data_IF_299789370278
#
_entry.id   IF_299789370278
#
_cell.length_a   1.000
_cell.length_b   1.000
_cell.length_c   1.000
_cell.angle_alpha   90.00
_cell.angle_beta   90.00
_cell.angle_gamma   90.00
#
_symmetry.space_group_name_H-M   'P 1'
#
loop_
_entity.id
_entity.type
_entity.pdbx_description
1 polymer ?
#
# COMPACT_ATOMS: atom_id res chain seq x y z
N UNK A 1 -72.33 -48.89 52.92
CA UNK A 1 -71.25 -49.72 52.84
C UNK A 1 -70.66 -48.99 51.62
N UNK A 2 -69.12 -49.57 51.96
CA UNK A 2 -67.90 -49.16 51.34
C UNK A 2 -67.35 -47.86 51.50
N UNK A 3 -66.54 -47.52 52.29
CA UNK A 3 -64.57 -48.10 52.67
C UNK A 3 -64.18 -46.85 51.70
N UNK A 4 -62.99 -46.33 51.98
CA UNK A 4 -61.85 -46.87 52.98
C UNK A 4 -60.93 -45.39 52.32
N UNK A 5 -60.26 -45.34 53.74
CA UNK A 5 -58.76 -45.13 54.18
C UNK A 5 -57.86 -44.27 52.70
N UNK A 6 -57.01 -43.32 53.24
CA UNK A 6 -55.42 -43.30 53.72
C UNK A 6 -54.37 -42.96 52.67
N UNK A 7 -53.72 -42.38 51.87
CA UNK A 7 -52.22 -42.27 51.78
C UNK A 7 -51.40 -42.38 50.46
N UNK A 8 -50.94 -41.57 50.21
CA UNK A 8 -49.16 -42.02 50.47
C UNK A 8 -48.85 -40.80 49.48
N UNK A 9 -47.47 -40.74 49.76
CA UNK A 9 -46.34 -39.63 49.56
C UNK A 9 -46.44 -39.26 48.42
N UNK A 10 -45.65 -38.22 47.77
CA UNK A 10 -44.85 -37.92 46.50
C UNK A 10 -43.89 -37.03 46.56
N UNK A 11 -42.44 -37.58 46.25
CA UNK A 11 -41.01 -37.30 46.36
C UNK A 11 -40.89 -35.66 45.79
N UNK A 12 -40.03 -34.77 46.52
CA UNK A 12 -39.86 -33.44 46.02
C UNK A 12 -38.40 -33.76 44.87
N UNK A 13 -38.34 -34.08 43.77
CA UNK A 13 -37.08 -33.91 43.04
C UNK A 13 -37.18 -32.30 42.80
N UNK A 14 -35.46 -32.08 43.22
CA UNK A 14 -35.39 -30.66 43.08
C UNK A 14 -34.49 -30.97 41.42
N UNK A 15 -35.78 -30.55 40.27
CA UNK A 15 -34.13 -30.78 38.75
C UNK A 15 -34.07 -29.47 38.84
N UNK A 16 -32.48 -29.13 38.97
CA UNK A 16 -31.86 -28.09 38.50
C UNK A 16 -32.03 -27.36 37.39
N UNK A 17 -32.82 -25.88 37.59
CA UNK A 17 -33.02 -25.08 36.10
C UNK A 17 -31.29 -24.40 36.42
N UNK A 18 -30.91 -24.07 35.35
CA UNK A 18 -29.98 -23.58 34.60
C UNK A 18 -30.73 -22.14 34.07
N UNK A 19 -30.70 -20.96 35.16
CA UNK A 19 -31.29 -19.55 34.62
C UNK A 19 -30.31 -19.25 33.73
N UNK A 20 -30.76 -19.65 32.49
CA UNK A 20 -30.33 -18.16 31.58
C UNK A 20 -30.92 -17.15 31.59
N UNK A 21 -29.61 -16.08 32.19
CA UNK A 21 -30.38 -14.59 31.84
C UNK A 21 -30.36 -14.37 30.75
N UNK A 22 -31.65 -14.31 30.10
CA UNK A 22 -31.45 -12.85 28.72
C UNK A 22 -31.19 -11.85 29.48
N UNK A 23 -30.21 -10.70 28.53
CA UNK A 23 -30.11 -9.74 29.01
C UNK A 23 -31.63 -8.65 28.75
N UNK A 24 -32.37 -8.50 29.46
CA UNK A 24 -33.60 -7.80 29.68
C UNK A 24 -32.85 -6.45 29.74
N UNK A 25 -33.29 -5.52 28.36
CA UNK A 25 -33.33 -4.35 28.35
C UNK A 25 -34.36 -3.71 29.28
N UNK A 26 -34.24 -3.39 30.40
CA UNK A 26 -35.39 -2.98 31.30
C UNK A 26 -35.56 -1.15 30.82
N UNK A 27 -36.37 -0.62 30.72
CA UNK A 27 -36.55 0.60 30.62
C UNK A 27 -37.96 1.42 29.85
N UNK A 28 -38.49 2.36 30.32
CA UNK A 28 -40.18 2.73 29.61
C UNK A 28 -39.55 3.49 28.23
N UNK A 29 -40.67 3.53 27.34
CA UNK A 29 -40.31 4.40 25.56
C UNK A 29 -39.75 5.70 26.46
N UNK A 30 -40.46 6.57 27.72
CA UNK A 30 -39.40 7.53 27.53
C UNK A 30 -38.37 8.07 28.44
N UNK A 31 -38.02 6.54 28.92
CA UNK A 31 -36.65 6.36 29.40
C UNK A 31 -35.57 6.47 28.00
N UNK A 32 -36.04 5.68 27.32
CA UNK A 32 -35.19 5.45 25.89
C UNK A 32 -35.22 6.56 25.21
N UNK A 33 -36.58 7.42 25.15
CA UNK A 33 -36.67 8.75 24.63
C UNK A 33 -35.74 9.82 25.01
N UNK A 34 -35.79 9.95 26.63
CA UNK A 34 -34.84 10.73 27.11
C UNK A 34 -33.26 10.64 26.85
N UNK A 35 -33.05 8.97 27.11
CA UNK A 35 -31.59 8.60 26.28
C UNK A 35 -31.13 9.23 25.37
N UNK A 36 -31.86 8.89 24.27
CA UNK A 36 -32.11 9.49 23.10
C UNK A 36 -32.30 11.30 22.50
N UNK A 37 -32.47 11.86 23.40
CA UNK A 37 -32.65 13.45 23.28
C UNK A 37 -31.18 13.47 23.67
N UNK A 38 -30.56 13.15 23.99
CA UNK A 38 -28.88 13.55 24.66
C UNK A 38 -28.43 13.22 23.72
N UNK A 39 -28.61 12.20 22.53
CA UNK A 39 -27.75 12.19 21.54
C UNK A 39 -27.23 12.92 20.85
N UNK A 40 -25.96 13.89 20.58
CA UNK A 40 -25.37 14.51 19.86
C UNK A 40 -25.47 14.82 18.21
N UNK A 41 -26.42 15.23 17.82
CA UNK A 41 -26.56 15.35 16.58
C UNK A 41 -25.34 15.86 15.76
N UNK A 42 -24.88 14.39 14.55
CA UNK A 42 -23.61 14.60 14.05
C UNK A 42 -23.78 14.75 13.11
N UNK A 43 -22.35 15.16 12.17
CA UNK A 43 -22.35 15.53 10.51
C UNK A 43 -20.94 15.03 9.97
N UNK A 44 -20.96 14.15 9.03
CA UNK A 44 -19.35 13.73 8.57
C UNK A 44 -19.37 14.27 7.32
N UNK A 45 -18.06 15.12 7.12
CA UNK A 45 -17.99 15.80 6.65
C UNK A 45 -16.47 15.25 6.19
N UNK A 46 -16.46 14.98 4.25
CA UNK A 46 -15.30 14.39 3.92
C UNK A 46 -14.92 15.06 2.66
N UNK A 47 -13.70 15.52 2.57
CA UNK A 47 -12.96 16.16 1.62
C UNK A 47 -11.88 15.49 0.64
N UNK A 48 -11.55 15.11 -0.24
CA UNK A 48 -10.71 14.58 -1.00
C UNK A 48 -9.99 15.71 -2.25
N UNK A 49 -8.73 15.17 -2.25
CA UNK A 49 -7.84 15.96 -2.83
C UNK A 49 -6.97 15.11 -4.00
N UNK A 50 -6.21 15.46 -5.16
CA UNK A 50 -5.11 14.77 -5.87
C UNK A 50 -4.41 16.15 -6.14
N UNK A 51 -3.17 15.49 -6.12
CA UNK A 51 -1.52 16.60 -6.12
C UNK A 51 -0.79 15.91 -7.48
N UNK A 52 -0.72 16.06 -8.69
CA UNK A 52 -0.40 15.84 -9.94
C UNK A 52 1.05 16.33 -9.47
N UNK A 53 2.19 15.30 -9.91
CA UNK A 53 3.11 15.84 -10.13
C UNK A 53 4.16 14.69 -11.14
N UNK A 54 5.07 15.39 -12.05
CA UNK A 54 5.97 14.39 -12.56
C UNK A 54 7.48 13.67 -11.68
N UNK A 55 7.29 12.54 -11.58
CA UNK A 55 8.90 11.93 -10.92
C UNK A 55 9.77 13.08 -11.50
N UNK A 56 10.85 12.74 -10.65
CA UNK A 56 12.17 13.30 -10.30
C UNK A 56 13.21 11.95 -10.47
N UNK A 57 13.05 10.97 -10.03
CA UNK A 57 14.30 9.96 -9.92
C UNK A 57 13.42 8.51 -10.27
N UNK A 58 13.81 7.68 -10.36
CA UNK A 58 13.96 6.15 -10.17
C UNK A 58 14.46 5.32 -9.10
N UNK A 59 13.58 4.65 -8.15
CA UNK A 59 14.33 3.46 -7.30
C UNK A 59 14.22 2.40 -8.21
N UNK A 60 15.86 1.61 -8.55
CA UNK A 60 16.02 0.65 -9.65
C UNK A 60 16.24 -0.47 -8.46
N UNK A 61 15.64 -1.36 -7.78
CA UNK A 61 15.90 -2.60 -7.22
C UNK A 61 16.40 -3.34 -7.79
N UNK A 62 17.78 -4.08 -7.03
CA UNK A 62 18.71 -4.97 -7.56
C UNK A 62 18.64 -6.02 -6.65
N UNK A 63 18.18 -7.50 -6.77
CA UNK A 63 18.50 -8.34 -5.89
C UNK A 63 19.58 -9.35 -5.98
N UNK A 64 20.76 -9.06 -5.30
CA UNK A 64 21.59 -10.38 -5.28
C UNK A 64 21.66 -11.30 -4.73
N UNK A 65 22.39 -12.11 -5.57
CA UNK A 65 21.88 -13.63 -5.24
C UNK A 65 23.34 -14.84 -5.08
N UNK A 66 23.28 -14.91 -4.27
CA UNK A 66 24.71 -16.01 -4.02
C UNK A 66 24.11 -17.40 -2.76
N UNK A 67 25.23 -18.87 -3.33
CA UNK A 67 24.99 -19.75 -2.83
C UNK A 67 26.41 -20.44 -2.63
N UNK A 68 26.18 -21.06 -1.58
CA UNK A 68 27.43 -22.45 -1.89
C UNK A 68 27.29 -23.08 -0.31
N UNK A 69 27.80 -23.83 -0.42
CA UNK A 69 27.53 -25.20 0.76
C UNK A 69 27.63 -25.22 1.84
N UNK A 70 28.19 -23.61 2.61
CA UNK A 70 27.76 -23.22 3.82
C UNK A 70 27.41 -21.85 3.64
N UNK A 71 26.60 -21.94 5.15
CA UNK A 71 26.24 -20.57 5.08
C UNK A 71 27.27 -19.11 5.20
N UNK A 72 28.15 -19.21 5.78
CA UNK A 72 29.30 -18.16 5.91
C UNK A 72 29.44 -17.81 4.45
N UNK A 73 29.87 -19.22 3.56
CA UNK A 73 30.58 -18.69 2.43
C UNK A 73 29.60 -17.43 1.72
N UNK A 74 28.48 -18.21 1.44
CA UNK A 74 27.27 -17.92 0.57
C UNK A 74 26.95 -16.40 1.30
N UNK A 75 27.15 -16.06 2.39
CA UNK A 75 27.14 -14.11 3.09
C UNK A 75 28.19 -13.85 2.67
N UNK A 76 29.51 -14.65 2.47
CA UNK A 76 30.76 -13.44 2.44
C UNK A 76 30.92 -12.94 1.15
N UNK A 77 30.32 -14.18 0.16
CA UNK A 77 30.25 -13.69 -1.03
C UNK A 77 29.18 -12.78 -1.41
N UNK A 78 28.10 -12.85 -1.11
CA UNK A 78 27.13 -11.43 -0.85
C UNK A 78 27.79 -10.52 -0.78
N UNK A 79 28.54 -10.41 0.74
CA UNK A 79 28.72 -8.80 0.96
C UNK A 79 30.06 -8.36 0.25
N UNK A 80 30.74 -9.17 -0.74
CA UNK A 80 31.86 -8.92 -1.32
C UNK A 80 31.14 -8.42 -2.85
N UNK A 81 30.39 -9.27 -3.30
CA UNK A 81 29.46 -8.43 -4.79
C UNK A 81 29.17 -7.12 -4.33
N UNK A 82 28.06 -7.01 -3.13
CA UNK A 82 27.55 -5.57 -2.91
C UNK A 82 28.38 -4.89 -2.57
N UNK A 83 29.72 -4.79 -1.95
CA UNK A 83 30.95 -3.88 -2.04
C UNK A 83 31.59 -3.18 -3.10
N UNK A 84 31.68 -4.40 -3.99
CA UNK A 84 31.95 -4.26 -5.56
C UNK A 84 31.17 -3.54 -6.14
N UNK A 85 29.73 -3.62 -6.54
CA UNK A 85 28.92 -2.93 -6.76
C UNK A 85 28.98 -1.67 -6.34
N UNK A 86 28.60 -1.48 -4.83
CA UNK A 86 28.93 0.14 -4.43
C UNK A 86 29.99 0.61 -4.85
N UNK A 87 31.10 -0.01 -4.98
CA UNK A 87 32.13 0.77 -5.85
C UNK A 87 32.63 1.43 -7.62
N UNK A 88 31.99 0.32 -8.12
CA UNK A 88 31.75 0.11 -9.90
C UNK A 88 30.95 1.75 -9.43
N UNK A 89 29.27 1.18 -9.07
CA UNK A 89 28.60 2.56 -9.48
C UNK A 89 29.11 3.78 -9.02
N UNK A 90 29.73 3.77 -8.14
CA UNK A 90 30.27 5.15 -7.60
C UNK A 90 31.47 5.81 -8.46
N UNK A 91 32.34 4.55 -9.13
CA UNK A 91 33.03 5.18 -10.45
C UNK A 91 32.32 5.54 -11.87
N UNK A 92 31.02 5.15 -11.66
CA UNK A 92 29.83 5.47 -13.16
C UNK A 92 29.26 6.59 -12.74
N UNK A 93 29.49 7.90 -11.51
CA UNK A 93 28.89 8.78 -10.84
C UNK A 93 27.78 8.42 -10.01
N UNK A 94 27.52 7.18 -9.50
CA UNK A 94 26.05 7.55 -8.54
C UNK A 94 26.58 6.52 -7.30
N UNK A 95 27.20 8.25 -6.21
CA UNK A 95 27.29 7.70 -5.17
C UNK A 95 26.70 7.17 -3.99
N UNK A 96 27.57 6.39 -3.06
CA UNK A 96 27.09 5.31 -2.34
C UNK A 96 25.95 5.57 -1.28
N UNK A 97 26.04 7.30 -0.85
CA UNK A 97 24.64 7.54 -0.43
C UNK A 97 23.29 7.24 -1.11
N UNK A 98 23.07 7.20 -2.34
CA UNK A 98 21.72 6.94 -3.06
C UNK A 98 21.73 5.83 -2.96
N UNK A 99 22.36 4.39 -2.56
CA UNK A 99 22.58 2.84 -2.69
C UNK A 99 22.68 2.52 -1.15
N UNK A 100 20.87 1.48 -1.16
CA UNK A 100 20.35 1.21 0.30
C UNK A 100 20.58 0.01 0.06
N UNK A 101 20.71 -0.84 0.96
CA UNK A 101 20.29 -2.30 1.56
C UNK A 101 19.15 -1.95 1.99
N UNK A 102 17.69 -2.86 1.19
CA UNK A 102 16.43 -3.34 1.80
C UNK A 102 16.12 -4.34 2.86
N UNK A 103 16.37 -5.43 2.00
CA UNK A 103 16.19 -6.80 3.23
C UNK A 103 16.96 -7.93 2.45
N UNK A 104 17.36 -8.89 3.84
CA UNK A 104 18.76 -9.72 3.88
C UNK A 104 17.95 -10.93 4.17
N UNK A 105 17.72 -12.37 3.48
CA UNK A 105 17.67 -13.19 3.71
C UNK A 105 18.30 -14.70 3.27
N UNK A 106 18.44 -15.73 4.37
CA UNK A 106 18.96 -16.78 3.77
C UNK A 106 18.30 -17.77 3.93
N UNK A 107 17.98 -18.44 2.78
CA UNK A 107 17.29 -20.22 2.81
C UNK A 107 18.27 -21.40 2.28
N UNK A 108 18.17 -22.32 3.56
CA UNK A 108 18.81 -23.73 3.12
C UNK A 108 17.97 -24.29 2.05
N UNK A 109 19.02 -24.71 1.02
CA UNK A 109 18.46 -25.84 0.45
C UNK A 109 18.25 -27.25 0.37
N UNK A 110 17.32 -28.17 0.76
CA UNK A 110 17.81 -29.67 1.25
C UNK A 110 17.34 -30.40 -0.35
N UNK A 111 18.51 -32.05 -0.36
CA UNK A 111 18.06 -32.49 -0.97
C UNK A 111 16.52 -33.42 -1.09
N UNK A 112 16.66 -33.89 -1.99
CA UNK A 112 15.04 -34.82 -2.08
C UNK A 112 14.52 -36.38 -1.33
N UNK A 113 16.00 -36.45 -0.55
CA UNK A 113 15.92 -37.80 0.26
C UNK A 113 16.83 -37.31 1.38
N UNK A 114 17.20 -35.60 1.66
CA UNK A 114 18.19 -35.79 2.72
C UNK A 114 17.63 -34.51 3.93
N UNK A 115 17.78 -34.98 5.31
CA UNK A 115 17.68 -33.44 5.96
C UNK A 115 18.56 -32.40 6.20
N UNK A 116 19.67 -33.07 5.40
CA UNK A 116 20.86 -31.83 5.81
C UNK A 116 20.84 -30.90 4.48
N UNK A 117 21.24 -29.77 4.63
CA UNK A 117 21.56 -28.69 3.65
C UNK A 117 21.97 -29.23 2.56
N UNK A 118 21.87 -29.24 1.24
CA UNK A 118 22.99 -29.22 0.32
C UNK A 118 23.82 -27.76 -0.27
N UNK A 119 22.44 -26.75 0.03
CA UNK A 119 23.68 -25.81 0.03
C UNK A 119 22.34 -24.34 1.02
N UNK A 120 23.42 -23.38 1.00
CA UNK A 120 22.26 -22.06 1.31
C UNK A 120 22.63 -21.06 0.28
N UNK A 121 21.76 -20.59 -0.20
CA UNK A 121 20.94 -19.47 -0.81
C UNK A 121 21.10 -18.12 0.08
N UNK A 122 21.85 -17.26 -0.40
CA UNK A 122 21.68 -15.63 0.05
C UNK A 122 21.16 -15.13 -0.79
N UNK A 123 20.01 -14.12 0.19
CA UNK A 123 19.06 -13.06 -0.87
C UNK A 123 19.61 -11.72 -0.38
N UNK A 124 20.04 -10.60 -1.17
CA UNK A 124 20.05 -9.60 -0.59
C UNK A 124 19.07 -8.31 -1.72
N UNK A 125 18.46 -7.47 -1.06
CA UNK A 125 17.88 -6.51 -2.32
C UNK A 125 18.35 -4.85 -2.07
N UNK A 126 19.27 -4.17 -3.33
CA UNK A 126 19.81 -3.23 -2.83
C UNK A 126 18.92 -2.77 -3.54
N UNK A 127 18.66 -1.01 -3.12
CA UNK A 127 17.63 -0.19 -4.21
C UNK A 127 18.68 0.82 -4.16
N UNK A 128 18.50 1.40 -5.31
CA UNK A 128 19.68 2.33 -6.17
C UNK A 128 18.57 3.20 -6.80
N UNK A 129 19.17 4.88 -6.55
CA UNK A 129 18.34 5.74 -7.01
C UNK A 129 19.14 6.44 -8.25
N UNK A 130 18.47 6.88 -8.92
CA UNK A 130 18.83 7.30 -9.98
C UNK A 130 18.03 8.38 -10.48
N UNK A 131 18.61 10.08 -11.16
CA UNK A 131 18.10 11.02 -11.94
C UNK A 131 17.83 10.87 -13.69
N UNK A 132 18.77 9.91 -14.08
CA UNK A 132 18.23 10.28 -15.73
C UNK A 132 18.45 8.78 -15.63
N UNK A 133 18.54 8.74 -17.53
CA UNK A 133 18.45 7.41 -18.11
C UNK A 133 19.99 6.85 -17.95
N UNK A 134 20.87 7.63 -18.17
CA UNK A 134 22.08 7.16 -18.28
C UNK A 134 22.64 6.98 -17.15
N UNK A 135 22.50 7.17 -15.74
CA UNK A 135 22.16 6.21 -14.62
C UNK A 135 21.55 5.66 -14.39
N UNK A 136 20.43 5.29 -14.95
CA UNK A 136 19.54 3.84 -15.40
C UNK A 136 20.59 2.66 -15.83
N UNK A 137 20.96 3.40 -17.08
CA UNK A 137 21.55 1.99 -18.09
C UNK A 137 22.84 1.53 -17.48
N UNK A 138 23.61 2.62 -16.51
CA UNK A 138 24.78 2.25 -15.59
C UNK A 138 24.32 1.02 -15.06
N UNK A 139 23.53 0.75 -13.83
CA UNK A 139 22.70 0.20 -13.26
C UNK A 139 22.00 -1.47 -14.23
N UNK A 140 21.35 -1.02 -14.90
CA UNK A 140 21.10 -2.28 -16.12
C UNK A 140 22.51 -2.64 -16.40
N UNK A 141 23.19 -2.16 -17.02
CA UNK A 141 24.65 -2.83 -17.28
C UNK A 141 25.44 -3.67 -16.13
N UNK A 142 25.00 -3.25 -14.94
CA UNK A 142 25.74 -4.42 -13.94
C UNK A 142 24.77 -5.30 -13.68
N UNK A 143 23.83 -5.06 -14.04
CA UNK A 143 23.08 -6.49 -13.39
C UNK A 143 23.49 -7.13 -15.24
N UNK A 144 23.03 -6.74 -16.13
CA UNK A 144 23.96 -7.30 -17.85
C UNK A 144 24.98 -8.32 -17.52
N UNK A 145 26.25 -7.74 -16.77
CA UNK A 145 27.56 -8.39 -16.63
C UNK A 145 27.85 -9.59 -15.47
N UNK A 146 27.33 -9.29 -14.36
CA UNK A 146 26.68 -9.74 -12.99
C UNK A 146 26.28 -10.91 -12.85
N UNK A 147 26.50 -12.36 -13.24
CA UNK A 147 25.25 -13.53 -13.15
C UNK A 147 24.44 -13.59 -11.61
N UNK A 148 25.04 -13.33 -10.47
CA UNK A 148 24.66 -12.93 -9.69
C UNK A 148 23.32 -12.09 -9.09
N UNK A 149 23.35 -10.73 -9.91
CA UNK A 149 22.51 -9.79 -10.00
C UNK A 149 21.10 -10.21 -10.88
N UNK A 150 20.32 -9.84 -10.42
CA UNK A 150 18.90 -10.10 -10.89
C UNK A 150 18.29 -8.61 -10.79
N UNK A 151 17.22 -7.96 -11.60
CA UNK A 151 16.55 -6.88 -11.51
C UNK A 151 15.75 -7.25 -11.32
N UNK A 152 15.21 -6.76 -9.89
CA UNK A 152 14.15 -7.04 -8.90
C UNK A 152 12.34 -6.15 -9.48
N UNK A 153 12.89 -4.83 -9.49
CA UNK A 153 12.14 -3.47 -9.96
C UNK A 153 12.14 -2.31 -10.18
N UNK A 154 11.24 -1.08 -10.55
CA UNK A 154 11.62 0.04 -11.07
C UNK A 154 10.34 0.74 -9.93
N UNK A 155 11.17 1.81 -9.26
CA UNK A 155 9.45 2.52 -8.66
C UNK A 155 10.34 3.80 -8.72
N UNK A 156 9.04 4.86 -9.06
CA UNK A 156 8.92 6.39 -9.53
C UNK A 156 8.81 6.90 -8.26
N UNK A 157 10.00 7.98 -8.38
CA UNK A 157 9.36 8.97 -6.57
C UNK A 157 9.47 10.25 -6.98
N UNK A 158 9.10 11.58 -6.27
CA UNK A 158 9.70 12.79 -6.24
C UNK A 158 10.55 13.21 -5.11
N UNK A 159 11.03 13.54 -4.81
CA UNK A 159 12.20 14.19 -3.74
C UNK A 159 11.65 15.14 -3.03
N UNK A 160 10.26 15.88 -2.92
CA UNK A 160 9.73 16.57 -2.34
C UNK A 160 8.14 15.73 -1.81
N UNK A 161 8.54 14.56 -1.46
CA UNK A 161 6.80 13.21 -1.27
C UNK A 161 6.88 13.49 0.36
N UNK A 162 7.43 13.98 0.63
CA UNK A 162 6.97 14.45 2.14
C UNK A 162 5.39 15.72 1.88
N UNK A 163 6.71 16.65 1.26
CA UNK A 163 5.94 18.50 0.82
C UNK A 163 4.71 17.99 -0.04
N UNK A 164 4.65 17.23 -1.40
CA UNK A 164 3.43 16.45 -1.89
C UNK A 164 1.95 16.30 -1.07
N UNK A 165 2.59 15.37 -0.26
CA UNK A 165 1.46 14.53 0.68
C UNK A 165 1.00 15.48 1.70
N UNK A 166 2.13 16.77 2.23
CA UNK A 166 1.08 17.64 3.03
C UNK A 166 0.13 18.57 2.22
N UNK A 167 0.54 18.68 1.39
CA UNK A 167 -0.19 19.96 -0.21
C UNK A 167 -1.62 19.08 -0.45
N UNK A 168 -1.28 17.87 -0.73
CA UNK A 168 -2.70 17.03 -0.94
C UNK A 168 -3.22 16.99 0.58
N UNK A 169 -2.88 16.53 1.52
CA UNK A 169 -3.86 16.83 3.26
C UNK A 169 -4.48 18.30 3.25
N UNK A 170 -3.47 19.24 3.35
CA UNK A 170 -3.85 20.70 3.19
C UNK A 170 -5.31 20.99 2.54
N UNK A 171 -5.34 20.31 0.92
CA UNK A 171 -6.46 20.80 0.05
C UNK A 171 -7.57 20.25 0.58
N UNK A 172 -7.30 18.73 1.14
CA UNK A 172 -8.77 17.75 1.66
C UNK A 172 -9.24 18.69 2.75
N UNK A 173 -8.05 19.04 2.84
CA UNK A 173 -8.57 20.03 4.54
C UNK A 173 -9.25 21.09 3.95
N UNK A 174 -9.57 22.09 3.47
CA UNK A 174 -9.71 23.24 2.68
C UNK A 174 -11.20 22.96 2.27
N UNK A 175 -11.22 21.97 1.07
CA UNK A 175 -12.87 21.08 1.12
C UNK A 175 -13.78 20.93 2.11
N UNK A 176 -13.22 20.06 3.19
CA UNK A 176 -13.92 19.77 4.45
C UNK A 176 -14.56 21.31 5.23
N UNK A 177 -13.28 22.57 5.12
CA UNK A 177 -13.57 23.83 5.64
C UNK A 177 -14.49 24.40 4.75
N UNK A 178 -14.28 24.26 3.88
CA UNK A 178 -15.72 25.28 2.55
C UNK A 178 -17.01 24.67 2.64
N UNK A 179 -16.74 23.17 2.81
CA UNK A 179 -18.33 22.54 3.01
C UNK A 179 -19.05 22.56 4.45
N UNK A 180 -18.44 22.41 5.39
CA UNK A 180 -18.52 23.55 7.00
C UNK A 180 -19.20 25.03 6.75
N UNK A 181 -18.70 25.61 6.34
CA UNK A 181 -19.17 26.81 5.97
C UNK A 181 -20.10 27.32 5.44
N UNK A 182 -20.66 26.30 4.34
CA UNK A 182 -21.71 26.19 3.99
C UNK A 182 -23.10 25.99 4.04
N UNK A 183 -22.06 24.74 5.16
CA UNK A 183 -23.61 24.52 6.44
C UNK A 183 -23.98 25.32 6.73
N UNK A 184 -23.16 25.54 7.89
CA UNK A 184 -23.27 26.68 9.12
C UNK A 184 -24.10 28.04 8.32
N UNK A 185 -23.67 28.29 6.77
CA UNK A 185 -24.48 29.30 6.48
C UNK A 185 -25.57 29.05 5.73
N UNK A 186 -25.73 28.24 5.55
CA UNK A 186 -27.44 27.68 4.85
C UNK A 186 -28.09 27.25 5.82
N UNK A 187 -27.78 26.27 6.69
CA UNK A 187 -28.62 25.83 8.09
C UNK A 187 -28.70 26.63 8.73
N UNK A 188 -28.14 27.55 9.24
CA UNK A 188 -28.22 28.75 10.54
C UNK A 188 -27.36 27.29 11.59
N UNK A 189 -26.90 26.90 11.29
CA UNK A 189 -26.10 25.59 12.24
C UNK A 189 -24.50 26.00 12.77
N UNK A 190 -24.06 25.55 13.94
CA UNK A 190 -22.98 25.75 14.30
C UNK A 190 -22.44 24.50 14.18
N UNK A 191 -21.09 24.14 13.63
CA UNK A 191 -20.39 22.44 13.57
C UNK A 191 -19.31 22.89 14.32
N UNK A 192 -19.25 21.95 15.40
CA UNK A 192 -18.19 21.88 16.80
C UNK A 192 -17.34 20.93 15.96
N UNK A 193 -16.16 20.65 15.76
CA UNK A 193 -15.29 19.12 15.38
C UNK A 193 -15.28 18.41 17.07
N UNK A 194 -15.97 17.20 16.43
CA UNK A 194 -16.00 15.94 17.62
C UNK A 194 -15.06 14.65 17.07
N UNK A 195 -14.67 14.14 15.74
CA UNK A 195 -13.84 13.36 15.31
C UNK A 195 -12.86 13.88 14.26
N UNK A 196 -11.69 12.96 13.95
CA UNK A 196 -10.53 13.34 12.84
C UNK A 196 -10.06 12.06 11.86
N UNK A 197 -10.66 11.70 11.27
CA UNK A 197 -10.32 10.86 10.63
C UNK A 197 -8.99 11.08 9.50
N UNK A 198 -7.59 11.03 9.50
CA UNK A 198 -7.09 11.40 8.47
C UNK A 198 -7.19 9.89 7.53
N UNK A 199 -7.65 9.65 6.41
CA UNK A 199 -7.78 8.93 5.66
C UNK A 199 -6.27 8.88 5.12
N UNK A 200 -5.58 7.79 4.76
CA UNK A 200 -3.95 7.57 4.70
C UNK A 200 -3.88 8.33 2.89
N UNK A 201 -3.00 9.27 3.08
CA UNK A 201 -2.24 9.52 1.89
C UNK A 201 -1.65 8.30 1.36
N UNK A 202 -2.93 8.05 0.54
CA UNK A 202 -2.36 7.31 -1.08
C UNK A 202 -1.78 7.83 -1.78
N UNK A 203 -0.27 7.22 -1.46
CA UNK A 203 0.60 7.48 -2.80
C UNK A 203 0.20 6.10 -3.22
N UNK A 204 -0.63 5.93 -4.60
CA UNK A 204 -0.98 4.87 -5.15
C UNK A 204 0.84 3.66 -5.61
N UNK A 205 0.98 3.05 -4.76
CA UNK A 205 1.97 2.28 -5.74
C UNK A 205 1.34 1.62 -6.69
N UNK A 206 1.01 2.43 -8.13
CA UNK A 206 0.58 2.12 -9.18
C UNK A 206 1.57 1.07 -9.99
N UNK A 207 1.24 0.11 -10.07
CA UNK A 207 1.55 -1.03 -10.68
C UNK A 207 2.25 -0.80 -12.14
N UNK A 208 3.01 -1.27 -12.37
CA UNK A 208 3.96 -1.04 -13.21
C UNK A 208 2.93 -0.03 -14.50
N UNK A 209 3.92 0.62 -15.70
CA UNK A 209 3.25 0.95 -16.68
C UNK A 209 1.77 0.88 -17.27
N UNK A 210 0.87 1.35 -16.73
CA UNK A 210 -0.36 0.79 -17.82
C UNK A 210 -0.28 1.17 -18.96
N UNK A 211 0.66 0.40 -19.47
CA UNK A 211 0.79 0.71 -21.54
C UNK A 211 -0.48 0.66 -21.81
N UNK A 212 -0.86 1.52 -22.16
CA UNK A 212 -1.72 2.14 -23.09
C UNK A 212 -1.88 1.30 -24.60
N UNK A 213 -0.38 1.24 -24.80
CA UNK A 213 0.18 0.16 -26.12
C UNK A 213 -0.89 -1.24 -26.18
N UNK A 214 -1.13 -2.10 -25.04
CA UNK A 214 -2.15 -3.16 -25.08
C UNK A 214 -3.10 -3.29 -25.07
N UNK A 215 -4.03 -2.30 -25.09
CA UNK A 215 -5.38 -2.36 -25.40
C UNK A 215 -5.94 -2.16 -26.93
N UNK A 216 -5.04 -1.99 -27.65
CA UNK A 216 -5.14 -2.75 -29.58
C UNK A 216 -4.56 -3.99 -29.81
N UNK A 217 -5.01 -4.84 -29.22
CA UNK A 217 -5.04 -5.81 -29.93
C UNK A 217 -5.84 -7.14 -29.79
N UNK A 218 -6.16 -6.78 -31.43
CA UNK A 218 -7.14 -7.89 -31.86
C UNK A 218 -6.58 -8.70 -31.44
N UNK A 219 -7.33 -10.14 -31.01
CA UNK A 219 -6.70 -11.57 -30.71
C UNK A 219 -6.45 -11.72 -31.71
N UNK A 220 -4.92 -11.94 -31.98
CA UNK A 220 -4.04 -12.68 -32.90
C UNK A 220 -3.78 -14.38 -32.64
N UNK A 221 -4.51 -14.56 -34.06
CA UNK A 221 -4.52 -16.05 -33.18
C UNK A 221 -3.08 -17.03 -33.37
N UNK A 222 -2.82 -18.07 -32.88
CA UNK A 222 -1.41 -18.66 -32.45
C UNK A 222 -1.22 -18.83 -34.54
N UNK A 223 -0.11 -18.47 -34.99
CA UNK A 223 0.57 -18.78 -36.05
C UNK A 223 0.80 -17.49 -37.02
N UNK A 224 0.33 -16.51 -36.89
CA UNK A 224 0.22 -15.32 -38.10
C UNK A 224 2.07 -15.11 -38.02
N UNK A 225 2.58 -14.73 -39.19
CA UNK A 225 3.79 -14.56 -39.16
C UNK A 225 4.24 -12.59 -38.76
N UNK A 226 5.48 -12.34 -38.19
CA UNK A 226 5.68 -11.11 -37.24
C UNK A 226 6.13 -10.16 -38.87
N UNK A 227 5.06 -9.37 -38.83
CA UNK A 227 5.58 -8.17 -39.90
C UNK A 227 6.63 -7.76 -39.22
N UNK A 228 7.65 -7.24 -40.82
CA UNK A 228 8.79 -6.72 -40.06
C UNK A 228 9.11 -5.16 -40.30
N UNK A 229 7.68 -4.79 -40.16
CA UNK A 229 7.91 -3.21 -40.11
C UNK A 229 7.55 -2.26 -38.81
N UNK A 230 8.60 -2.37 -37.77
CA UNK A 230 8.44 -1.48 -36.56
C UNK A 230 9.23 -0.41 -36.91
N UNK A 231 9.52 0.12 -37.80
CA UNK A 231 10.93 1.00 -38.11
C UNK A 231 10.00 2.48 -38.22
N UNK A 232 9.08 1.99 -38.66
CA UNK A 232 8.34 3.08 -39.50
C UNK A 232 7.18 4.33 -39.07
N UNK A 233 6.47 3.49 -37.16
CA UNK A 233 5.77 4.46 -36.92
C UNK A 233 5.97 5.43 -35.87
N UNK A 234 7.22 5.58 -35.18
CA UNK A 234 8.13 6.56 -34.36
C UNK A 234 7.75 7.82 -35.05
N UNK A 235 7.67 7.90 -36.51
CA UNK A 235 7.91 9.43 -37.12
C UNK A 235 6.86 10.37 -37.30
N UNK A 236 5.49 9.68 -36.98
CA UNK A 236 4.29 10.76 -37.29
C UNK A 236 4.10 11.43 -35.12
N UNK A 237 4.80 11.07 -34.84
CA UNK A 237 4.61 11.80 -33.40
C UNK A 237 5.34 12.75 -32.82
N UNK A 238 6.08 13.35 -33.94
CA UNK A 238 6.63 14.49 -33.46
C UNK A 238 5.78 15.56 -33.73
N UNK A 239 5.29 16.26 -32.89
CA UNK A 239 4.32 17.36 -32.43
C UNK A 239 4.17 17.78 -30.83
N UNK A 240 4.84 18.87 -30.25
CA UNK A 240 4.83 19.90 -28.67
C UNK A 240 6.27 19.05 -28.13
N UNK A 241 7.22 19.27 -28.39
CA UNK A 241 8.36 19.60 -27.17
C UNK A 241 7.94 20.41 -25.93
N UNK A 242 7.07 20.04 -25.36
CA UNK A 242 7.04 20.16 -23.66
C UNK A 242 7.98 19.17 -23.05
N UNK A 243 9.06 19.81 -21.84
CA UNK A 243 9.35 19.22 -21.24
C UNK A 243 9.59 17.73 -21.00
N UNK A 244 9.15 16.78 -21.27
CA UNK A 244 8.88 15.66 -20.83
C UNK A 244 9.63 15.16 -19.81
N UNK A 245 9.72 14.89 -18.87
CA UNK A 245 10.11 14.31 -18.05
C UNK A 245 10.25 12.50 -18.50
N UNK A 246 10.85 11.80 -18.39
CA UNK A 246 10.60 10.27 -18.98
C UNK A 246 10.57 9.44 -17.69
N UNK A 247 9.94 10.07 -16.77
CA UNK A 247 9.60 9.42 -15.29
C UNK A 247 7.97 9.46 -16.08
N UNK A 248 7.44 8.38 -15.55
CA UNK A 248 5.76 8.28 -14.78
C UNK A 248 5.13 9.96 -14.27
N UNK A 249 3.96 10.28 -14.61
CA UNK A 249 3.43 11.15 -13.47
C UNK A 249 2.79 10.76 -11.90
N UNK A 250 3.49 11.21 -11.05
CA UNK A 250 2.56 10.89 -9.49
C UNK A 250 1.41 11.53 -9.40
N UNK A 251 0.91 10.42 -8.53
CA UNK A 251 -0.51 11.09 -7.83
C UNK A 251 -0.97 10.91 -6.58
N UNK A 252 -0.87 12.01 -5.87
CA UNK A 252 -0.95 12.35 -4.49
C UNK A 252 -2.04 12.20 -3.97
N UNK A 253 -3.21 10.89 -3.50
CA UNK A 253 -4.71 11.31 -2.56
C UNK A 253 -4.76 11.63 -1.37
N UNK A 254 -5.61 12.73 -0.97
CA UNK A 254 -5.96 12.45 0.15
C UNK A 254 -7.36 12.71 0.40
N UNK A 255 -7.59 11.98 1.79
CA UNK A 255 -9.06 12.19 1.86
C UNK A 255 -9.15 12.61 3.50
N UNK A 256 -10.14 13.09 4.04
CA UNK A 256 -9.79 13.82 5.26
C UNK A 256 -11.72 13.25 5.56
N UNK A 257 -11.80 13.29 6.83
CA UNK A 257 -13.31 12.69 7.29
C UNK A 257 -13.33 13.34 8.44
N UNK A 258 -14.02 14.21 8.75
CA UNK A 258 -14.51 14.92 10.09
C UNK A 258 -15.91 15.07 10.70
N UNK A 259 -16.14 14.44 11.63
CA UNK A 259 -17.57 14.19 12.40
C UNK A 259 -17.09 15.56 12.83
N UNK A 260 -18.22 16.77 12.84
CA UNK A 260 -19.04 17.50 13.25
C UNK A 260 -20.13 17.31 14.49
N UNK A 261 -20.13 17.74 15.86
CA UNK A 261 -21.13 17.87 16.26
C UNK A 261 -22.07 19.40 15.88
N UNK A 262 -23.70 19.17 15.53
CA UNK A 262 -24.06 20.21 15.08
C UNK A 262 -25.01 21.05 16.58
N UNK A 263 -24.70 21.81 16.27
CA UNK A 263 -25.31 22.68 17.23
C UNK A 263 -26.31 23.91 16.70
N UNK A 264 -27.71 23.81 17.58
CA UNK A 264 -28.91 24.95 17.38
C UNK A 264 -27.68 26.77 17.29
N UNK A 265 -28.19 27.46 15.98
CA UNK A 265 -27.09 28.44 16.67
C UNK A 265 -27.74 29.82 17.43
#
# INVERSE_FOLDING_TARGET
MKHITTALIAILVFAGTTLYAEPEIKGTAGELAQYLKDIPRTVTLTGESEVKMAADRAIVSIRVVTENKTLQEASRLNHELRTKMIRTLAEKGLPADRIHASRFSSTPKYGVFSEKAKSYRVENVVKITTHDEKEFQSVASLVDTTPEFRHDGIEFEHSDKQALKKRAMEQALDKVTEKKKLYEEKLGVKLTPKSFDEGRVMIPNQAGPRNKYYAAGKSLAPGSPLDSNYQNRAADAAGDEEATTSFDELVFKAVVTVEYAVESR
#
